data_IF_433152395718
#
_entry.id   IF_433152395718
#
_cell.length_a   1.000
_cell.length_b   1.000
_cell.length_c   1.000
_cell.angle_alpha   90.00
_cell.angle_beta   90.00
_cell.angle_gamma   90.00
#
_symmetry.space_group_name_H-M   'P 1'
#
loop_
_entity.id
_entity.type
_entity.pdbx_description
1 polymer ?
#
# COMPACT_ATOMS: atom_id res chain seq x y z
N UNK A 1 13.79 -3.53 -24.98
CA UNK A 1 11.91 -3.73 -24.68
C UNK A 1 12.20 -3.96 -23.21
N UNK A 2 11.37 -3.80 -22.19
CA UNK A 2 11.02 -3.72 -21.09
C UNK A 2 10.75 -5.56 -20.62
N UNK A 3 11.03 -5.95 -19.91
CA UNK A 3 10.56 -7.95 -19.83
C UNK A 3 9.43 -7.99 -19.31
N UNK A 4 8.54 -6.70 -18.27
CA UNK A 4 7.59 -7.08 -18.25
C UNK A 4 7.05 -5.82 -18.15
N UNK A 5 5.40 -5.24 -18.03
CA UNK A 5 5.21 -4.08 -17.97
C UNK A 5 5.69 -3.46 -16.80
N UNK A 6 5.29 -2.18 -16.98
CA UNK A 6 5.57 -1.19 -15.20
C UNK A 6 4.12 -1.34 -14.79
N UNK A 7 4.43 -1.24 -13.25
CA UNK A 7 3.73 -1.38 -11.92
C UNK A 7 2.51 -0.66 -12.44
N UNK A 8 0.98 -1.39 -11.65
CA UNK A 8 -0.32 -0.60 -11.60
C UNK A 8 -0.46 0.46 -10.51
N UNK A 9 0.24 0.06 -9.24
CA UNK A 9 0.16 0.61 -8.35
C UNK A 9 1.54 0.82 -7.98
N UNK A 10 1.76 1.67 -7.16
CA UNK A 10 2.75 2.35 -6.25
C UNK A 10 2.11 2.55 -4.84
N UNK A 11 3.09 2.29 -3.87
CA UNK A 11 2.71 2.99 -2.42
C UNK A 11 3.79 3.54 -2.06
N UNK A 12 3.69 5.02 -1.23
CA UNK A 12 4.99 5.47 -0.83
C UNK A 12 4.52 5.74 0.27
N UNK A 13 5.45 5.06 1.48
CA UNK A 13 5.47 5.75 2.80
C UNK A 13 5.51 7.10 3.64
N UNK A 14 4.82 7.75 3.33
CA UNK A 14 5.21 9.32 3.61
C UNK A 14 5.73 9.83 5.18
N UNK A 15 5.26 9.05 5.98
CA UNK A 15 6.04 8.30 7.46
C UNK A 15 5.65 7.14 8.05
N UNK A 16 6.24 6.72 9.28
CA UNK A 16 6.07 5.52 10.06
C UNK A 16 5.27 5.48 10.92
N UNK A 17 4.28 6.31 10.90
CA UNK A 17 3.23 6.57 11.71
C UNK A 17 2.03 6.02 11.39
N UNK A 18 1.17 5.65 12.48
CA UNK A 18 -0.59 5.00 12.31
C UNK A 18 -1.10 5.44 13.35
N UNK A 19 -2.25 6.35 13.42
CA UNK A 19 -3.07 6.38 14.76
C UNK A 19 -3.78 5.06 16.03
N UNK A 20 -3.79 4.42 14.56
CA UNK A 20 -4.08 3.17 15.34
C UNK A 20 -3.07 1.67 15.99
N UNK A 21 -3.56 1.06 16.86
CA UNK A 21 -2.34 -0.26 16.54
C UNK A 21 -3.39 -1.31 16.72
N UNK A 22 -4.12 -1.74 15.38
CA UNK A 22 -4.62 -3.37 15.52
C UNK A 22 -3.85 -4.40 15.28
N UNK A 23 -4.28 -5.40 15.61
CA UNK A 23 -3.73 -6.28 16.46
C UNK A 23 -3.51 -7.73 15.25
N UNK A 24 -4.28 -7.45 13.86
CA UNK A 24 -3.72 -8.13 12.60
C UNK A 24 -2.66 -7.01 11.99
N UNK A 25 -2.43 -6.15 12.16
CA UNK A 25 -0.82 -5.27 11.55
C UNK A 25 0.55 -5.23 11.93
N UNK A 26 1.37 -5.73 11.54
CA UNK A 26 2.60 -6.17 11.91
C UNK A 26 3.02 -4.70 12.78
N UNK A 27 2.61 -3.24 12.16
CA UNK A 27 2.95 -2.33 13.32
C UNK A 27 2.44 -1.98 14.77
N UNK A 28 1.51 -3.23 15.10
CA UNK A 28 1.57 -3.24 16.44
C UNK A 28 2.42 -3.63 17.20
N UNK A 29 3.32 -4.56 16.66
CA UNK A 29 4.22 -5.09 18.00
C UNK A 29 5.85 -4.10 17.54
N UNK A 30 5.73 -3.43 16.92
CA UNK A 30 7.24 -3.05 16.41
C UNK A 30 6.94 -1.27 17.38
N UNK A 31 8.01 -0.98 17.55
CA UNK A 31 8.41 0.55 18.63
C UNK A 31 9.17 1.02 17.68
N UNK A 32 9.17 1.04 16.30
CA UNK A 32 9.73 1.91 15.11
C UNK A 32 9.83 3.66 15.55
N UNK A 33 10.89 4.23 15.50
CA UNK A 33 10.77 5.34 15.48
C UNK A 33 10.02 6.36 14.15
N UNK A 34 9.25 7.30 14.89
CA UNK A 34 8.53 8.21 14.48
C UNK A 34 9.41 9.14 12.82
N UNK A 35 9.63 8.73 11.94
CA UNK A 35 10.20 9.30 10.92
C UNK A 35 9.22 8.86 9.66
N UNK A 36 10.05 10.40 8.59
CA UNK A 36 9.22 10.89 7.54
C UNK A 36 10.52 10.69 6.70
N UNK A 37 9.63 10.27 5.06
CA UNK A 37 10.65 10.57 3.86
C UNK A 37 10.31 11.59 3.20
N UNK A 38 11.68 12.16 3.22
CA UNK A 38 11.81 13.64 2.73
C UNK A 38 10.56 14.09 1.76
N UNK A 39 10.17 15.11 1.86
CA UNK A 39 9.37 15.54 1.00
C UNK A 39 10.51 15.36 -0.79
N UNK A 40 11.92 16.58 -0.81
CA UNK A 40 12.13 16.03 -1.90
C UNK A 40 12.14 15.06 -2.39
N UNK A 41 12.39 13.46 -1.96
CA UNK A 41 12.67 12.50 -2.21
C UNK A 41 11.41 12.16 -2.46
N UNK A 42 10.09 12.37 -2.00
CA UNK A 42 8.80 11.81 -2.85
C UNK A 42 8.47 12.44 -3.92
N UNK A 43 9.31 14.14 -3.97
CA UNK A 43 8.98 14.59 -5.49
C UNK A 43 9.97 14.19 -6.54
N UNK A 44 11.15 13.62 -6.19
CA UNK A 44 11.76 12.95 -7.16
C UNK A 44 11.38 11.64 -7.78
N UNK A 45 10.73 10.88 -7.17
CA UNK A 45 9.72 9.71 -7.44
C UNK A 45 8.53 10.57 -8.41
N UNK A 46 7.87 11.56 -7.99
CA UNK A 46 6.97 11.82 -8.64
C UNK A 46 7.33 12.43 -10.11
N UNK A 47 8.23 13.50 -10.21
CA UNK A 47 8.54 13.54 -11.19
C UNK A 47 9.30 12.18 -12.58
N UNK A 48 9.90 10.99 -11.63
CA UNK A 48 10.26 10.23 -12.18
C UNK A 48 9.46 9.55 -12.76
N UNK A 49 8.07 9.81 -12.06
CA UNK A 49 6.94 8.79 -12.69
C UNK A 49 6.55 9.78 -14.16
N UNK A 50 6.38 11.25 -13.85
CA UNK A 50 5.72 11.97 -14.57
C UNK A 50 6.60 12.47 -15.89
N UNK A 51 7.77 11.55 -15.41
CA UNK A 51 8.12 11.86 -17.34
C UNK A 51 8.32 10.46 -18.41
N UNK A 52 7.65 9.53 -17.99
CA UNK A 52 7.06 7.88 -18.32
C UNK A 52 5.82 8.32 -18.68
N UNK A 53 5.39 9.20 -18.27
CA UNK A 53 3.38 9.54 -18.10
C UNK A 53 2.88 8.40 -17.71
N UNK A 54 3.40 7.91 -16.33
CA UNK A 54 2.59 7.06 -15.81
C UNK A 54 1.15 7.17 -15.73
N UNK A 55 0.47 6.35 -16.06
CA UNK A 55 -0.86 6.06 -15.77
C UNK A 55 -1.53 5.48 -14.84
N UNK A 56 -0.57 4.37 -13.89
CA UNK A 56 -0.88 3.87 -12.94
C UNK A 56 -1.37 4.82 -11.26
N UNK A 57 -1.29 4.08 -10.07
CA UNK A 57 -1.62 4.72 -9.01
C UNK A 57 -0.96 5.22 -8.05
N UNK A 58 -0.87 6.12 -7.83
CA UNK A 58 -0.20 6.53 -6.56
C UNK A 58 -0.59 6.88 -5.40
N UNK A 59 -0.22 6.26 -4.32
CA UNK A 59 -0.41 5.82 -3.04
C UNK A 59 0.47 6.64 -1.64
N UNK A 60 0.25 7.72 -0.73
CA UNK A 60 1.11 8.04 0.18
C UNK A 60 1.21 6.79 1.31
N UNK A 61 0.56 5.94 1.50
CA UNK A 61 0.50 4.76 2.30
C UNK A 61 1.25 3.42 2.27
N UNK A 62 1.04 2.88 3.29
CA UNK A 62 2.20 1.63 3.48
C UNK A 62 1.65 0.42 4.51
N UNK A 63 2.25 1.06 6.02
CA UNK A 63 2.42 1.14 7.52
C UNK A 63 1.76 1.95 8.14
N UNK A 64 1.34 3.12 7.28
CA UNK A 64 0.96 4.33 8.28
C UNK A 64 -0.48 4.60 7.87
N UNK A 65 -1.24 5.30 8.29
CA UNK A 65 -2.46 5.86 7.80
C UNK A 65 -1.90 7.70 7.55
N UNK A 66 -2.68 7.92 6.32
CA UNK A 66 -2.03 8.70 5.03
C UNK A 66 -2.16 10.25 5.56
N UNK A 67 -3.45 9.85 6.42
CA UNK A 67 -3.63 11.49 6.82
C UNK A 67 -3.36 11.96 8.28
N UNK A 68 -2.35 11.20 9.10
CA UNK A 68 -1.24 11.62 9.89
C UNK A 68 -0.18 12.45 9.31
N UNK A 69 0.24 12.67 7.97
CA UNK A 69 1.24 13.53 7.50
C UNK A 69 0.48 14.78 6.89
N UNK A 70 0.98 15.75 7.73
CA UNK A 70 0.24 17.19 7.48
C UNK A 70 0.15 17.87 6.26
N UNK A 71 1.51 16.80 5.37
CA UNK A 71 2.07 17.18 4.01
C UNK A 71 0.96 16.56 3.36
N UNK A 72 0.04 15.77 3.36
CA UNK A 72 -0.24 15.15 2.24
C UNK A 72 -1.21 15.41 1.23
N UNK A 73 -1.88 16.79 1.28
CA UNK A 73 -2.48 17.36 0.58
C UNK A 73 -1.21 18.27 -0.43
N UNK A 74 -0.59 18.55 0.03
CA UNK A 74 0.64 19.44 -0.89
C UNK A 74 0.79 18.26 -2.01
N UNK A 75 1.14 16.72 -1.16
CA UNK A 75 1.43 15.99 -2.54
C UNK A 75 0.67 15.31 -3.54
N UNK A 76 -0.55 15.35 -3.18
CA UNK A 76 -2.05 15.15 -3.78
C UNK A 76 -1.83 16.50 -5.08
N UNK A 77 -1.63 17.59 -4.51
CA UNK A 77 -1.50 18.93 -5.26
C UNK A 77 -0.48 18.58 -6.06
N UNK A 78 0.46 18.20 -5.91
CA UNK A 78 2.14 17.65 -6.56
C UNK A 78 1.48 16.95 -7.44
N UNK A 79 0.82 15.56 -7.27
CA UNK A 79 0.42 14.53 -8.45
C UNK A 79 -0.45 15.69 -9.43
N UNK A 80 -1.69 16.69 -9.13
CA UNK A 80 -2.15 17.10 -9.90
C UNK A 80 -1.66 17.76 -10.85
N UNK A 81 -0.54 18.30 -10.24
CA UNK A 81 0.30 19.52 -11.47
C UNK A 81 0.70 18.55 -12.37
N UNK A 82 1.62 17.61 -11.79
CA UNK A 82 2.17 16.21 -13.18
C UNK A 82 1.34 15.11 -13.55
N UNK A 83 0.22 15.93 -13.55
CA UNK A 83 -1.25 14.62 -14.54
C UNK A 83 -1.05 13.39 -13.91
N UNK A 84 -0.93 13.02 -12.66
CA UNK A 84 -0.92 12.02 -12.00
C UNK A 84 -2.03 11.12 -11.21
N UNK A 85 -2.13 9.82 -11.26
CA UNK A 85 -3.52 9.86 -10.35
C UNK A 85 -3.12 9.00 -9.14
N UNK A 86 -4.01 9.49 -8.27
CA UNK A 86 -3.71 8.90 -6.60
C UNK A 86 -4.91 8.08 -6.65
N UNK A 87 -4.68 6.99 -5.34
CA UNK A 87 -5.61 5.64 -4.65
C UNK A 87 -4.99 6.72 -3.29
N UNK A 88 -6.15 5.95 -2.40
CA UNK A 88 -6.39 6.55 -0.75
C UNK A 88 -6.63 5.45 -0.12
N UNK A 89 -5.88 4.68 0.46
CA UNK A 89 -6.70 3.87 1.68
C UNK A 89 -5.98 4.03 2.88
N UNK A 90 -7.50 4.67 4.03
CA UNK A 90 -7.82 4.96 5.34
C UNK A 90 -8.33 4.36 5.85
N UNK A 91 -8.22 4.59 7.52
CA UNK A 91 -8.67 3.83 8.64
C UNK A 91 -9.94 4.68 8.81
N UNK A 92 -10.30 5.67 7.73
CA UNK A 92 -11.10 6.66 8.65
C UNK A 92 -11.27 8.11 9.49
N UNK A 93 -10.27 7.81 10.81
CA UNK A 93 -10.48 8.41 11.90
C UNK A 93 -10.07 10.43 11.15
N UNK A 94 -9.73 10.42 10.53
CA UNK A 94 -9.16 12.18 9.88
C UNK A 94 -9.94 12.70 8.99
N UNK A 95 -11.28 11.66 8.69
CA UNK A 95 -12.50 11.90 7.74
C UNK A 95 -12.98 12.97 8.32
N UNK A 96 -13.81 13.71 7.74
CA UNK A 96 -14.71 14.80 7.50
C UNK A 96 -15.29 15.59 7.09
N UNK A 97 -16.15 16.26 6.54
CA UNK A 97 -16.92 17.03 5.65
C UNK A 97 -16.05 18.16 5.00
N UNK A 98 -14.84 18.82 5.60
CA UNK A 98 -13.56 19.21 5.36
C UNK A 98 -12.56 18.59 4.28
N UNK A 99 -12.28 17.55 5.00
CA UNK A 99 -11.31 16.73 4.17
C UNK A 99 -11.91 16.14 3.39
N UNK A 100 -12.78 15.48 3.59
CA UNK A 100 -13.83 15.21 2.22
C UNK A 100 -14.15 16.42 1.06
N UNK A 101 -14.13 17.76 1.37
CA UNK A 101 -14.50 18.28 -0.31
C UNK A 101 -12.69 18.76 -0.37
N UNK A 102 -12.15 18.90 0.39
CA UNK A 102 -10.72 19.33 -0.14
C UNK A 102 -10.13 18.17 -1.32
N UNK A 103 -10.68 16.42 -0.81
CA UNK A 103 -10.06 15.74 -1.69
C UNK A 103 -10.75 15.99 -3.33
N UNK A 104 -11.95 16.22 -3.63
CA UNK A 104 -12.23 16.53 -4.74
C UNK A 104 -11.91 17.62 -5.64
N UNK A 105 -11.04 17.98 -4.70
CA UNK A 105 -9.55 19.35 -6.15
C UNK A 105 -8.61 18.33 -6.24
N UNK A 106 -8.38 17.17 -6.22
CA UNK A 106 -7.97 16.18 -6.24
C UNK A 106 -7.76 14.95 -7.67
N UNK A 107 -6.35 14.89 -8.42
CA UNK A 107 -6.90 13.30 -9.29
C UNK A 107 -6.91 12.08 -8.37
N UNK A 108 -8.14 11.97 -7.70
CA UNK A 108 -8.33 10.50 -6.60
C UNK A 108 -9.03 10.01 -7.57
N UNK A 109 -8.68 8.35 -7.88
CA UNK A 109 -9.10 7.50 -8.86
C UNK A 109 -10.28 6.22 -7.97
N UNK A 110 -8.96 6.25 -6.89
CA UNK A 110 -9.76 5.16 -6.04
C UNK A 110 -9.61 5.20 -4.74
N UNK A 111 -10.63 5.62 -3.73
CA UNK A 111 -10.67 5.65 -2.47
C UNK A 111 -11.39 4.10 -1.11
N UNK A 112 -10.40 3.84 -0.66
CA UNK A 112 -10.92 2.53 0.16
C UNK A 112 -10.59 2.61 1.52
N UNK A 113 -12.26 2.84 2.39
CA UNK A 113 -11.97 2.85 3.48
C UNK A 113 -12.17 1.71 4.05
N UNK A 114 -11.17 1.75 5.16
CA UNK A 114 -11.70 0.02 6.23
C UNK A 114 -11.48 0.74 7.66
N UNK A 115 -13.28 0.07 8.07
CA UNK A 115 -13.35 0.09 9.50
C UNK A 115 -13.25 -1.38 9.92
N UNK A 116 -12.18 -0.94 10.93
CA UNK A 116 -11.42 -1.40 12.02
C UNK A 116 -12.03 -1.51 13.28
N UNK A 117 -13.04 -0.95 14.08
CA UNK A 117 -13.39 -0.93 15.59
C UNK A 117 -14.87 -0.98 15.39
N UNK A 118 -15.61 -1.85 14.74
CA UNK A 118 -16.65 -2.14 14.82
C UNK A 118 -16.45 -3.18 15.73
N UNK A 119 -17.87 -3.49 16.40
CA UNK A 119 -18.23 -4.37 17.38
C UNK A 119 -19.11 -5.58 17.15
N UNK A 120 -19.97 -5.33 16.24
CA UNK A 120 -21.67 -5.96 15.53
C UNK A 120 -21.89 -5.06 14.24
N UNK A 121 -22.51 -6.28 13.59
CA UNK A 121 -22.94 -6.25 11.83
C UNK A 121 -23.39 -4.61 11.83
N UNK A 122 -24.63 -4.13 13.24
CA UNK A 122 -25.08 -3.30 13.18
C UNK A 122 -23.96 -2.01 13.51
N UNK A 123 -23.76 -2.10 14.05
CA UNK A 123 -22.57 -1.00 14.27
C UNK A 123 -21.22 -0.76 13.00
N UNK A 124 -20.95 -1.77 12.45
CA UNK A 124 -20.57 -2.00 11.25
C UNK A 124 -21.85 -0.89 10.05
N UNK A 125 -22.55 -1.47 10.18
CA UNK A 125 -23.91 -0.74 8.73
C UNK A 125 -24.19 0.64 9.85
N UNK A 126 -23.72 1.14 10.84
CA UNK A 126 -24.24 2.49 11.39
C UNK A 126 -22.48 3.37 10.65
N UNK A 127 -21.65 2.78 10.97
CA UNK A 127 -20.33 3.43 10.48
C UNK A 127 -20.53 3.58 8.98
N UNK A 128 -20.91 2.62 8.44
CA UNK A 128 -20.96 2.54 6.98
C UNK A 128 -21.87 3.99 6.26
N UNK A 129 -22.85 4.05 6.92
CA UNK A 129 -23.94 4.60 6.55
C UNK A 129 -23.43 6.65 6.77
N UNK A 130 -22.79 6.63 7.50
CA UNK A 130 -21.84 7.92 8.40
C UNK A 130 -21.54 8.34 7.34
N UNK A 131 -20.60 7.43 6.87
CA UNK A 131 -19.27 7.53 5.65
C UNK A 131 -19.87 8.14 4.07
N UNK A 132 -21.51 7.20 4.25
CA UNK A 132 -21.91 7.22 2.72
C UNK A 132 -23.03 8.24 2.76
N UNK A 133 -23.46 8.52 4.17
CA UNK A 133 -24.40 9.85 4.39
C UNK A 133 -24.18 11.11 4.52
N UNK A 134 -23.92 11.11 5.76
CA UNK A 134 -23.29 12.21 5.96
C UNK A 134 -21.88 12.69 5.34
N UNK A 135 -20.55 11.81 5.24
CA UNK A 135 -19.60 12.58 4.40
C UNK A 135 -19.98 12.43 2.87
N UNK A 136 -20.89 11.41 2.27
CA UNK A 136 -21.19 11.11 0.50
C UNK A 136 -19.94 11.03 0.00
N UNK A 137 -19.00 9.97 0.76
CA UNK A 137 -17.80 9.55 0.07
C UNK A 137 -18.38 8.98 -1.38
N UNK A 138 -19.23 8.29 -1.04
CA UNK A 138 -19.60 7.34 -2.60
C UNK A 138 -20.52 8.14 -3.42
N UNK A 139 -20.68 9.62 -3.42
CA UNK A 139 -21.17 10.26 -4.17
C UNK A 139 -20.16 11.28 -5.10
N UNK A 140 -18.67 10.92 -5.23
CA UNK A 140 -17.92 11.51 -5.56
C UNK A 140 -17.55 10.98 -6.97
N UNK A 141 -16.08 10.93 -8.00
CA UNK A 141 -15.56 11.29 -8.91
C UNK A 141 -14.57 9.93 -9.04
N UNK A 142 -13.90 9.33 -7.61
CA UNK A 142 -13.40 7.88 -7.76
C UNK A 142 -14.18 6.79 -7.44
N UNK A 143 -13.33 6.06 -7.58
CA UNK A 143 -13.67 4.14 -6.81
C UNK A 143 -14.10 4.72 -5.71
N UNK A 144 -15.59 4.09 -5.02
CA UNK A 144 -14.83 3.86 -3.96
C UNK A 144 -15.41 2.50 -3.33
N UNK A 145 -15.18 2.06 -1.78
CA UNK A 145 -15.54 0.67 -1.46
C UNK A 145 -15.07 1.05 0.14
N UNK A 146 -15.74 0.04 0.83
CA UNK A 146 -15.40 -0.11 2.19
C UNK A 146 -14.81 -1.39 2.60
N UNK A 147 -14.22 -1.73 3.07
CA UNK A 147 -13.39 -2.59 3.94
C UNK A 147 -14.11 -3.16 5.33
N UNK A 148 -14.22 -4.18 5.30
CA UNK A 148 -15.10 -4.52 6.70
C UNK A 148 -13.34 -5.21 7.40
N UNK A 149 -12.73 -4.12 7.93
CA UNK A 149 -11.22 -4.56 8.78
C UNK A 149 -11.27 -5.44 9.56
N UNK A 150 -10.20 -6.40 10.02
CA UNK A 150 -9.92 -7.36 11.07
C UNK A 150 -10.32 -9.03 10.60
N UNK A 151 -11.05 -9.10 8.94
CA UNK A 151 -11.08 -10.30 8.48
C UNK A 151 -10.27 -10.78 7.23
N UNK A 152 -9.63 -12.13 7.55
CA UNK A 152 -8.75 -12.41 6.62
C UNK A 152 -7.75 -11.58 6.01
N UNK A 153 -6.55 -10.94 6.98
CA UNK A 153 -5.41 -10.37 6.26
C UNK A 153 -4.71 -10.77 5.77
N UNK A 154 -4.53 -12.25 6.13
CA UNK A 154 -3.44 -13.70 6.29
C UNK A 154 -2.74 -13.36 7.51
N UNK A 155 -1.50 -14.13 7.38
CA UNK A 155 -0.99 -13.97 8.48
C UNK A 155 0.86 -12.78 8.34
N UNK A 156 0.36 -12.24 7.73
CA UNK A 156 1.26 -10.85 7.39
C UNK A 156 2.71 -11.60 7.09
N UNK A 157 3.20 -12.56 6.17
CA UNK A 157 4.85 -13.44 6.20
C UNK A 157 4.90 -13.73 7.38
N UNK A 158 4.20 -14.00 8.10
CA UNK A 158 4.60 -14.72 9.94
C UNK A 158 4.56 -13.78 10.85
N UNK A 159 4.55 -12.57 10.70
CA UNK A 159 4.62 -11.55 11.74
C UNK A 159 3.52 -11.11 12.44
N UNK A 160 2.25 -11.83 12.20
CA UNK A 160 0.75 -11.74 12.76
C UNK A 160 0.77 -13.05 13.25
N UNK A 161 0.28 -13.41 14.30
CA UNK A 161 -0.43 -14.78 14.65
C UNK A 161 -2.09 -14.93 14.78
N UNK A 162 -2.19 -15.21 13.64
CA UNK A 162 -3.56 -15.48 13.58
C UNK A 162 -4.11 -17.07 14.42
N UNK A 163 -5.05 -16.67 14.95
CA UNK A 163 -5.68 -18.35 15.85
C UNK A 163 -5.69 -19.37 15.27
N UNK A 164 -5.74 -19.20 13.75
CA UNK A 164 -5.70 -20.38 13.19
C UNK A 164 -4.53 -21.81 13.05
N UNK A 165 -4.89 -22.44 13.55
CA UNK A 165 -3.81 -23.53 13.97
C UNK A 165 -3.29 -24.47 13.07
N UNK A 166 -4.09 -24.27 11.84
CA UNK A 166 -3.90 -24.62 10.65
C UNK A 166 -3.61 -24.42 9.22
N UNK A 167 -2.95 -22.80 9.57
CA UNK A 167 -2.82 -22.66 8.18
C UNK A 167 -1.44 -23.31 7.20
N UNK A 168 -2.20 -24.14 6.18
CA UNK A 168 -1.39 -24.20 4.76
C UNK A 168 -0.61 -23.41 4.45
N UNK A 169 0.16 -23.57 4.36
CA UNK A 169 1.08 -22.49 3.18
C UNK A 169 1.50 -22.84 2.18
N UNK A 170 1.25 -22.24 1.29
CA UNK A 170 1.40 -21.87 -0.02
C UNK A 170 2.50 -22.29 -0.98
N UNK A 171 3.84 -23.15 -0.27
CA UNK A 171 5.09 -23.12 -0.48
C UNK A 171 5.52 -23.09 -1.70
N UNK A 172 4.63 -23.91 -2.70
CA UNK A 172 4.41 -23.98 -4.04
C UNK A 172 3.77 -23.76 -4.91
N UNK A 173 3.00 -22.63 -4.68
CA UNK A 173 2.40 -21.44 -5.18
C UNK A 173 2.95 -20.53 -5.88
N UNK A 174 2.78 -20.24 -7.04
CA UNK A 174 2.98 -18.92 -7.39
C UNK A 174 2.38 -17.81 -6.76
N UNK A 175 3.47 -16.60 -6.78
CA UNK A 175 2.76 -15.18 -6.08
C UNK A 175 2.94 -13.69 -7.25
N UNK A 176 2.16 -13.76 -7.68
CA UNK A 176 2.07 -12.00 -8.93
C UNK A 176 1.82 -10.48 -8.48
N UNK A 177 1.49 -10.88 -7.27
CA UNK A 177 1.60 -9.33 -6.42
C UNK A 177 2.48 -9.03 -6.72
N UNK A 178 3.70 -9.09 -6.57
CA UNK A 178 5.37 -8.53 -7.16
C UNK A 178 4.99 -7.41 -8.28
N UNK A 179 4.24 -8.27 -9.57
CA UNK A 179 4.28 -7.78 -10.60
C UNK A 179 3.44 -6.63 -11.02
N UNK A 180 2.48 -6.17 -10.13
CA UNK A 180 1.54 -5.19 -10.13
C UNK A 180 2.12 -4.28 -9.31
N UNK A 181 2.73 -4.35 -8.16
CA UNK A 181 2.91 -3.24 -7.26
C UNK A 181 4.59 -3.15 -6.66
N UNK A 182 4.71 -2.02 -6.52
CA UNK A 182 6.09 -1.37 -5.79
C UNK A 182 5.52 -0.64 -4.56
N UNK A 183 6.36 -0.76 -3.53
CA UNK A 183 6.46 -0.27 -2.30
C UNK A 183 7.73 0.24 -1.56
N UNK A 184 7.64 1.00 -1.48
CA UNK A 184 8.57 2.21 -0.79
C UNK A 184 8.72 2.52 0.73
N UNK A 185 9.49 2.32 1.73
CA UNK A 185 9.04 2.51 3.02
C UNK A 185 9.83 4.03 3.30
N UNK A 186 9.05 4.49 4.37
CA UNK A 186 9.62 6.02 5.01
C UNK A 186 11.13 6.36 5.04
N UNK A 187 11.91 5.36 4.98
CA UNK A 187 13.31 5.33 4.85
C UNK A 187 13.92 5.38 3.24
N UNK A 188 13.07 5.02 2.16
CA UNK A 188 13.09 5.58 1.20
C UNK A 188 13.99 3.81 0.23
N UNK A 189 14.50 2.62 1.51
CA UNK A 189 14.26 1.59 0.79
C UNK A 189 12.66 0.71 0.00
N UNK A 190 13.26 0.82 -1.24
CA UNK A 190 12.33 -0.25 -1.75
C UNK A 190 12.37 -1.89 -1.63
N UNK A 191 10.92 -1.70 -1.42
CA UNK A 191 11.23 -3.76 -0.53
C UNK A 191 10.09 -4.61 -1.79
N UNK A 192 10.19 -5.74 -1.85
CA UNK A 192 10.06 -7.02 -2.41
C UNK A 192 8.23 -6.84 -2.77
N UNK A 193 7.43 -7.11 -1.81
CA UNK A 193 5.70 -6.59 -1.88
C UNK A 193 5.69 -5.53 -0.37
N UNK A 194 4.00 -5.52 -0.03
CA UNK A 194 3.56 -5.07 0.92
C UNK A 194 3.83 -6.05 2.03
N UNK A 195 4.21 -7.07 2.36
CA UNK A 195 4.26 -7.67 3.16
C UNK A 195 5.47 -7.76 3.77
N UNK A 196 6.79 -6.90 3.11
CA UNK A 196 7.76 -6.62 4.03
C UNK A 196 8.16 -5.59 4.74
N UNK A 197 7.37 -5.49 5.54
CA UNK A 197 6.97 -4.59 6.78
C UNK A 197 8.95 -4.39 7.37
N UNK A 198 9.60 -5.08 7.50
CA UNK A 198 10.62 -4.68 8.22
C UNK A 198 11.96 -4.49 7.42
N UNK A 199 11.54 -4.68 5.79
CA UNK A 199 12.66 -4.48 4.92
C UNK A 199 13.45 -5.52 4.56
N UNK A 200 13.38 -6.96 5.02
CA UNK A 200 13.90 -7.81 5.04
C UNK A 200 14.46 -8.18 3.33
N UNK A 201 13.75 -8.07 2.25
CA UNK A 201 13.94 -8.10 1.09
C UNK A 201 14.05 -6.50 0.26
N UNK A 202 15.19 -5.81 0.60
CA UNK A 202 15.35 -4.95 -0.37
C UNK A 202 15.80 -4.74 -1.65
N UNK A 203 15.25 -4.24 -2.43
CA UNK A 203 15.28 -4.08 -4.08
C UNK A 203 15.97 -3.36 -4.74
N UNK A 204 16.21 -1.88 -3.84
CA UNK A 204 16.65 -0.79 -3.86
C UNK A 204 16.23 0.64 -3.21
N UNK A 205 16.95 1.42 -3.34
CA UNK A 205 16.70 3.04 -2.73
C UNK A 205 16.69 4.01 -3.29
N UNK A 206 15.60 4.60 -3.18
CA UNK A 206 15.11 5.63 -3.96
C UNK A 206 16.42 7.16 -3.62
N UNK A 207 17.09 7.07 -2.47
CA UNK A 207 18.18 8.04 -2.02
C UNK A 207 19.09 7.57 -3.56
N UNK A 208 19.65 6.76 -3.94
CA UNK A 208 20.67 6.25 -4.34
C UNK A 208 19.98 5.91 -6.37
N UNK A 209 19.31 5.69 -6.75
CA UNK A 209 18.82 5.05 -7.83
C UNK A 209 17.25 5.43 -8.03
N UNK A 210 16.85 5.64 -9.44
CA UNK A 210 15.69 6.48 -10.04
C UNK A 210 14.83 4.61 -10.18
N UNK A 211 13.44 5.25 -9.70
CA UNK A 211 12.25 3.87 -9.53
C UNK A 211 11.96 3.00 -10.41
N UNK A 212 12.24 3.73 -12.01
CA UNK A 212 12.00 2.87 -13.18
C UNK A 212 13.22 1.96 -13.38
N UNK A 213 14.65 2.08 -12.54
CA UNK A 213 15.61 1.70 -12.79
C UNK A 213 15.52 0.29 -11.51
N UNK A 214 15.06 0.27 -10.86
CA UNK A 214 14.71 -0.32 -9.60
C UNK A 214 13.38 -1.42 -9.69
N UNK A 215 12.58 -0.56 -10.59
CA UNK A 215 11.60 -1.74 -11.26
C UNK A 215 11.81 -3.20 -12.00
N UNK A 216 12.96 -2.23 -13.09
CA UNK A 216 13.66 -3.67 -14.06
C UNK A 216 15.02 -3.93 -13.57
N UNK A 217 15.47 -3.56 -12.20
CA UNK A 217 16.70 -3.79 -12.40
C UNK A 217 16.42 -5.62 -11.77
N UNK A 218 17.66 -6.60 -12.07
CA UNK A 218 17.98 -7.90 -11.83
C UNK A 218 17.43 -8.37 -10.69
N UNK A 219 17.29 -7.91 -9.50
CA UNK A 219 16.92 -8.25 -8.51
C UNK A 219 15.38 -8.80 -8.34
N UNK A 220 14.62 -7.79 -8.98
CA UNK A 220 12.78 -7.62 -9.28
C UNK A 220 12.53 -8.42 -10.29
N UNK A 221 13.62 -8.49 -11.45
CA UNK A 221 13.51 -9.67 -12.03
C UNK A 221 13.48 -10.86 -11.59
N UNK A 222 14.72 -11.79 -11.15
CA UNK A 222 14.61 -12.53 -10.25
C UNK A 222 13.44 -13.01 -9.63
N UNK A 223 13.14 -11.85 -8.26
CA UNK A 223 12.04 -12.16 -7.56
C UNK A 223 10.70 -12.48 -8.62
N UNK A 224 10.23 -11.59 -9.76
CA UNK A 224 9.19 -12.43 -10.46
C UNK A 224 9.46 -13.57 -10.84
N UNK A 225 10.73 -14.21 -11.72
CA UNK A 225 10.82 -15.10 -12.49
C UNK A 225 10.95 -16.63 -11.31
N UNK A 226 11.28 -16.57 -10.04
CA UNK A 226 11.21 -17.08 -8.86
C UNK A 226 9.55 -17.65 -8.61
N UNK A 227 9.04 -16.63 -8.23
CA UNK A 227 7.37 -16.13 -7.84
C UNK A 227 6.80 -17.04 -8.55
N UNK A 228 6.85 -16.50 -10.05
CA UNK A 228 6.04 -17.42 -11.17
C UNK A 228 6.30 -18.74 -11.07
N UNK A 229 7.37 -19.04 -10.94
CA UNK A 229 7.45 -20.76 -10.88
C UNK A 229 7.49 -21.07 -9.25
N UNK A 230 6.88 -20.64 -8.57
CA UNK A 230 5.98 -21.21 -7.05
C UNK A 230 7.49 -21.40 -6.40
N UNK A 231 8.60 -20.75 -6.42
CA UNK A 231 9.79 -20.48 -5.53
C UNK A 231 9.84 -20.40 -4.22
N UNK A 232 8.86 -19.69 -3.66
CA UNK A 232 8.57 -19.13 -2.39
C UNK A 232 10.04 -19.48 -1.22
N UNK A 233 10.26 -20.76 -1.08
CA UNK A 233 11.18 -21.27 -0.28
C UNK A 233 12.34 -20.48 -0.64
N UNK A 234 12.84 -19.73 -1.72
CA UNK A 234 13.93 -19.03 -1.89
C UNK A 234 14.37 -17.32 -1.55
N UNK A 235 13.28 -17.36 -0.65
CA UNK A 235 12.71 -16.03 -0.15
C UNK A 235 11.95 -16.40 1.37
N UNK A 236 13.23 -15.77 2.34
CA UNK A 236 12.19 -15.66 3.70
C UNK A 236 11.05 -15.35 4.50
N UNK A 237 10.44 -14.29 3.71
CA UNK A 237 9.29 -13.49 3.78
C UNK A 237 8.12 -14.39 3.15
N UNK A 238 8.49 -15.13 1.98
CA UNK A 238 7.59 -15.77 1.31
C UNK A 238 7.36 -17.29 1.74
N UNK A 239 8.47 -17.54 2.33
CA UNK A 239 8.05 -19.16 2.91
C UNK A 239 7.41 -19.07 4.02
N UNK A 240 6.73 -17.84 4.93
CA UNK A 240 6.23 -17.71 5.75
C UNK A 240 4.89 -17.12 6.00
N UNK A 241 4.67 -16.74 4.51
CA UNK A 241 3.31 -16.14 3.74
C UNK A 241 2.22 -16.68 3.54
N UNK A 242 1.33 -16.48 4.12
CA UNK A 242 0.14 -17.12 3.41
C UNK A 242 -0.59 -16.75 2.69
N UNK A 243 -0.41 -15.69 1.97
CA UNK A 243 -0.71 -14.91 0.87
C UNK A 243 -0.27 -15.74 -0.29
N UNK A 244 -1.43 -15.46 -1.16
CA UNK A 244 -0.73 -15.48 -2.41
C UNK A 244 -1.88 -15.18 -3.45
N UNK A 245 -1.54 -14.71 -4.63
CA UNK A 245 -2.47 -14.40 -5.45
C UNK A 245 -1.85 -15.29 -7.30
N UNK A 246 -2.87 -16.19 -7.28
CA UNK A 246 -2.47 -17.10 -8.48
C UNK A 246 -3.95 -16.15 -9.51
N UNK A 247 -3.60 -15.25 -10.07
CA UNK A 247 -3.80 -15.63 -12.04
C UNK A 247 -3.11 -16.03 -13.12
N UNK A 248 -3.63 -16.98 -12.80
CA UNK A 248 -3.11 -18.41 -14.01
C UNK A 248 -4.40 -17.92 -14.96
N UNK A 249 -4.01 -16.67 -15.73
CA UNK A 249 -4.86 -16.92 -17.10
C UNK A 249 -3.82 -17.79 -18.06
#
# INVERSE_FOLDING_TARGET
MNPYPIFDKISIESNSFCNRSCSFCTRTNDNREKEKLSTDLIYKVLYELAEIEYKGLISFHFYNEVFTDKRIFSFFQKCKDLGLNNYIFTNGDFLNAKVVEQLKEYNIKEFALSIYDWKSDDDFQEKCNYFNKELKLGDNSWEYYIIKGGENFGNRAGYVNHKEENLTLPLNAGCTKIEKKIDIRYDGSVVMCCQDYYGIHKIGNIQEENIIDIWYGEIRRKQIIDLRKGHRKNYELCSKCSDYVLEIK
#
